data_IF_267526255039
#
_entry.id   IF_267526255039
#
_cell.length_a   1.000
_cell.length_b   1.000
_cell.length_c   1.000
_cell.angle_alpha   90.00
_cell.angle_beta   90.00
_cell.angle_gamma   90.00
#
_symmetry.space_group_name_H-M   'P 1'
#
loop_
_entity.id
_entity.type
_entity.pdbx_description
1 polymer ?
#
# COMPACT_ATOMS: atom_id res chain seq x y z
N UNK A 1 15.51 -8.02 24.95
CA UNK A 1 14.67 -6.57 24.83
C UNK A 1 14.53 -6.11 23.34
N UNK A 2 15.23 -5.88 22.06
CA UNK A 2 14.34 -5.77 21.34
C UNK A 2 13.22 -6.29 20.82
N UNK A 3 13.21 -7.68 20.81
CA UNK A 3 12.08 -8.37 20.02
C UNK A 3 11.03 -7.66 21.24
N UNK A 4 10.82 -7.69 22.04
CA UNK A 4 9.71 -6.61 22.80
C UNK A 4 9.24 -5.06 21.99
N UNK A 5 10.46 -4.53 21.92
CA UNK A 5 9.97 -3.56 21.62
C UNK A 5 10.04 -3.83 19.40
N UNK A 6 10.49 -4.47 18.88
CA UNK A 6 9.78 -4.86 17.54
C UNK A 6 8.08 -4.81 17.51
N UNK A 7 7.63 -5.63 18.42
CA UNK A 7 6.16 -6.64 18.28
C UNK A 7 5.73 -5.27 19.04
N UNK A 8 6.00 -4.17 20.05
CA UNK A 8 5.04 -2.99 20.30
C UNK A 8 4.86 -2.07 18.91
N UNK A 9 6.15 -2.01 18.96
CA UNK A 9 6.16 -0.94 17.28
C UNK A 9 4.97 -1.76 16.17
N UNK A 10 5.43 -3.00 15.93
CA UNK A 10 4.20 -3.69 15.19
C UNK A 10 2.64 -3.21 15.85
N UNK A 11 2.23 -3.65 17.05
CA UNK A 11 1.33 -3.22 17.65
C UNK A 11 0.98 -1.97 17.37
N UNK A 12 1.59 -0.94 17.59
CA UNK A 12 1.22 0.13 17.04
C UNK A 12 0.68 0.47 16.02
N UNK A 13 1.46 0.16 14.82
CA UNK A 13 1.33 -0.19 13.67
C UNK A 13 -0.54 -0.45 13.65
N UNK A 14 -0.71 -1.43 14.10
CA UNK A 14 -1.94 -2.23 13.90
C UNK A 14 -2.97 -1.76 14.27
N UNK A 15 -3.20 -0.68 15.29
CA UNK A 15 -4.13 -0.07 16.34
C UNK A 15 -3.97 1.31 15.75
N UNK A 16 -3.54 2.06 15.28
CA UNK A 16 -3.20 3.49 14.71
C UNK A 16 -3.70 4.00 13.58
N UNK A 17 -5.28 4.65 13.71
CA UNK A 17 -5.97 5.49 12.40
C UNK A 17 -5.08 6.68 12.38
N UNK A 18 -4.43 7.53 12.97
CA UNK A 18 -3.66 8.53 13.16
C UNK A 18 -2.45 8.66 12.57
N UNK A 19 -1.79 9.13 11.52
CA UNK A 19 -0.68 9.94 10.80
C UNK A 19 0.16 10.47 11.76
N UNK A 20 -0.20 10.93 12.81
CA UNK A 20 1.23 11.41 13.49
C UNK A 20 1.86 10.32 14.88
N UNK A 21 1.31 9.63 14.41
CA UNK A 21 1.91 8.08 15.31
C UNK A 21 2.70 7.04 13.84
N UNK A 22 2.15 6.85 13.31
CA UNK A 22 2.72 6.16 11.85
C UNK A 22 4.21 6.43 11.54
N UNK A 23 4.66 7.64 11.00
CA UNK A 23 5.85 7.81 11.16
C UNK A 23 7.15 7.93 12.75
N UNK A 24 6.82 8.20 13.58
CA UNK A 24 8.18 7.92 14.54
C UNK A 24 7.57 5.93 14.90
N UNK A 25 6.62 5.29 14.30
CA UNK A 25 6.53 4.11 14.09
C UNK A 25 7.57 3.33 13.31
N UNK A 26 7.27 3.46 12.30
CA UNK A 26 8.33 3.27 11.18
C UNK A 26 9.41 3.78 10.61
N UNK A 27 10.17 4.84 11.76
CA UNK A 27 11.94 6.08 11.98
C UNK A 27 12.25 4.51 12.92
N UNK A 28 11.43 3.98 14.31
CA UNK A 28 11.82 3.65 15.00
C UNK A 28 12.21 1.70 14.40
N UNK A 29 11.34 1.12 13.53
CA UNK A 29 11.49 0.11 12.90
C UNK A 29 12.65 0.12 11.89
N UNK A 30 12.94 1.20 11.17
CA UNK A 30 13.78 1.18 10.32
C UNK A 30 15.24 1.36 10.90
N UNK A 31 15.37 2.42 11.75
CA UNK A 31 16.45 1.79 13.01
C UNK A 31 16.73 0.36 13.59
N UNK A 32 15.75 -0.42 13.74
CA UNK A 32 15.89 -1.71 14.23
C UNK A 32 16.44 -3.03 13.49
N UNK A 33 15.63 -2.65 12.04
CA UNK A 33 16.21 -3.80 10.77
C UNK A 33 17.39 -3.55 10.68
N UNK A 34 18.31 -2.70 10.91
CA UNK A 34 20.05 -2.28 10.96
C UNK A 34 20.33 -3.51 12.00
N UNK A 35 19.93 -3.89 12.89
CA UNK A 35 20.14 -5.17 13.76
C UNK A 35 19.87 -6.21 13.35
N UNK A 36 20.73 -7.40 12.98
CA UNK A 36 20.55 -8.56 12.67
C UNK A 36 19.40 -9.90 12.62
N UNK A 37 19.36 -9.40 14.31
CA UNK A 37 18.72 -10.48 14.87
C UNK A 37 17.29 -10.03 14.80
N UNK A 38 16.84 -8.87 14.38
CA UNK A 38 15.54 -8.71 13.87
C UNK A 38 14.88 -9.65 12.78
N UNK A 39 15.67 -9.63 11.65
CA UNK A 39 15.21 -10.83 10.93
C UNK A 39 15.15 -12.35 11.13
N UNK A 40 16.17 -12.70 12.07
CA UNK A 40 16.95 -14.27 12.53
C UNK A 40 15.62 -14.78 13.27
N UNK A 41 14.84 -13.42 14.36
CA UNK A 41 13.70 -13.95 15.14
C UNK A 41 12.20 -13.88 14.79
N UNK A 42 12.16 -13.88 13.11
CA UNK A 42 11.45 -13.61 11.88
C UNK A 42 10.41 -12.36 13.06
N UNK A 43 10.71 -11.42 13.36
CA UNK A 43 9.97 -9.87 13.65
C UNK A 43 9.40 -9.24 12.09
N UNK A 44 10.19 -9.92 10.82
CA UNK A 44 9.59 -8.91 9.68
C UNK A 44 8.68 -10.20 9.38
N UNK A 45 8.33 -11.02 9.80
CA UNK A 45 7.24 -11.87 9.34
C UNK A 45 6.04 -12.01 10.47
N UNK A 46 5.86 -11.71 11.70
CA UNK A 46 4.95 -11.68 11.88
C UNK A 46 4.78 -10.13 12.22
N UNK A 47 5.23 -8.88 11.63
CA UNK A 47 5.08 -7.91 11.49
C UNK A 47 4.38 -6.93 10.17
N UNK A 48 4.33 -7.77 9.33
CA UNK A 48 4.40 -7.75 7.73
C UNK A 48 2.97 -7.22 7.92
N UNK A 49 2.00 -7.89 8.44
CA UNK A 49 0.61 -7.35 8.22
C UNK A 49 0.46 -6.46 8.70
N UNK A 50 0.75 -6.43 9.98
CA UNK A 50 0.78 -4.83 10.57
C UNK A 50 1.15 -3.63 9.88
N UNK A 51 2.58 -4.04 8.81
CA UNK A 51 2.87 -2.59 8.22
C UNK A 51 1.87 -2.43 7.07
N UNK A 52 1.07 -3.75 6.46
CA UNK A 52 0.72 -3.40 5.35
C UNK A 52 -0.95 -2.88 5.70
N UNK A 53 -1.24 -2.81 6.64
CA UNK A 53 -2.52 -2.46 7.09
C UNK A 53 -2.29 -0.74 7.28
N UNK A 54 -1.37 -0.21 8.22
CA UNK A 54 -0.64 1.15 8.41
C UNK A 54 -0.40 1.68 7.33
N UNK A 55 0.57 0.88 6.57
CA UNK A 55 0.40 1.72 4.65
C UNK A 55 -0.44 1.76 3.76
N UNK A 56 -1.50 1.16 3.73
CA UNK A 56 -3.21 1.44 3.30
C UNK A 56 -3.79 2.71 4.17
N UNK A 57 -3.29 2.76 5.41
CA UNK A 57 -4.10 4.12 5.92
C UNK A 57 -2.79 5.24 5.58
N UNK A 58 -1.57 4.91 5.77
CA UNK A 58 -0.83 5.89 5.16
C UNK A 58 -0.95 7.09 4.04
N UNK A 59 -1.54 5.36 2.72
CA UNK A 59 -1.87 6.24 1.76
C UNK A 59 -2.99 6.96 1.59
N UNK A 60 -3.58 7.30 2.68
CA UNK A 60 -4.75 8.31 2.30
C UNK A 60 -4.29 9.55 2.93
N UNK A 61 -3.16 9.54 3.96
CA UNK A 61 -3.11 10.99 4.35
C UNK A 61 -2.74 11.60 3.40
N UNK A 62 -2.52 13.12 3.49
CA UNK A 62 -2.34 14.12 2.98
C UNK A 62 -0.60 14.73 2.85
N UNK A 63 -0.02 14.18 4.14
CA UNK A 63 0.85 14.52 4.55
C UNK A 63 1.75 13.26 3.78
N UNK A 64 2.40 13.06 2.53
CA UNK A 64 3.29 12.47 1.12
C UNK A 64 4.71 11.83 1.61
N UNK A 65 5.44 12.29 3.27
CA UNK A 65 6.32 11.74 3.98
C UNK A 65 6.13 10.26 4.57
N UNK A 66 4.64 10.10 5.30
CA UNK A 66 3.76 9.29 5.58
C UNK A 66 4.13 7.68 4.96
N UNK A 67 3.61 7.79 3.93
CA UNK A 67 3.80 6.97 2.88
C UNK A 67 4.85 6.41 2.27
N UNK A 68 5.58 7.41 1.88
CA UNK A 68 7.09 7.20 1.52
C UNK A 68 7.73 6.67 2.30
N UNK A 69 7.96 6.67 3.80
CA UNK A 69 8.60 6.07 4.57
C UNK A 69 8.23 4.55 5.14
N UNK A 70 6.63 4.67 5.13
CA UNK A 70 6.17 3.11 5.05
C UNK A 70 6.46 2.48 4.24
N UNK A 71 6.68 2.66 2.80
CA UNK A 71 7.07 1.75 1.76
C UNK A 71 8.64 1.49 1.44
N UNK A 72 9.51 2.56 2.44
CA UNK A 72 10.70 2.87 2.19
C UNK A 72 11.21 1.32 3.58
N UNK A 73 10.39 1.41 4.06
CA UNK A 73 10.68 0.40 5.75
C UNK A 73 10.28 -1.44 5.06
N UNK A 74 9.05 -1.31 4.23
CA UNK A 74 8.64 -2.38 3.54
C UNK A 74 9.53 -2.78 2.44
N UNK A 75 10.23 -1.73 1.75
CA UNK A 75 11.43 -2.20 0.97
C UNK A 75 12.28 -3.07 1.48
N UNK A 76 13.07 -2.73 2.67
CA UNK A 76 13.99 -3.09 3.33
C UNK A 76 13.58 -3.72 3.90
N UNK A 77 12.50 -3.74 4.52
CA UNK A 77 12.11 -5.34 5.09
C UNK A 77 12.57 -6.34 3.65
N UNK A 78 11.70 -6.13 2.93
CA UNK A 78 11.97 -7.33 1.92
C UNK A 78 13.39 -7.61 1.22
N UNK A 79 13.72 -6.38 1.28
CA UNK A 79 15.97 -6.60 0.71
C UNK A 79 16.38 -7.29 1.64
N UNK A 80 16.06 -7.06 2.83
CA UNK A 80 17.00 -7.56 3.52
C UNK A 80 16.67 -9.10 4.17
N UNK A 81 15.43 -9.89 4.02
CA UNK A 81 14.84 -11.15 4.33
C UNK A 81 15.58 -12.00 4.09
N UNK A 82 16.05 -12.36 4.72
CA UNK A 82 17.24 -14.07 4.63
C UNK A 82 16.28 -15.22 3.54
N UNK A 83 16.75 -15.39 2.60
CA UNK A 83 15.92 -16.50 1.67
C UNK A 83 15.53 -17.57 2.61
N UNK A 84 16.10 -18.32 3.52
CA UNK A 84 15.48 -19.40 4.40
C UNK A 84 14.22 -19.01 5.09
N UNK A 85 13.70 -17.97 5.58
CA UNK A 85 12.63 -17.52 6.31
C UNK A 85 11.89 -16.68 5.44
N UNK A 86 10.69 -17.88 4.86
CA UNK A 86 9.44 -17.06 4.30
C UNK A 86 9.07 -16.21 4.62
N UNK A 87 8.87 -14.65 3.53
CA UNK A 87 7.84 -13.74 4.59
C UNK A 87 7.04 -14.23 4.00
N UNK A 88 6.55 -14.97 3.07
CA UNK A 88 4.85 -15.30 2.73
C UNK A 88 4.76 -16.82 2.82
N UNK A 89 4.27 -17.41 3.75
CA UNK A 89 4.19 -18.98 4.29
C UNK A 89 3.15 -18.99 3.54
N UNK A 90 2.48 -18.10 2.48
CA UNK A 90 1.09 -18.48 1.52
C UNK A 90 0.69 -17.22 1.13
N UNK A 91 -0.40 -17.36 -0.08
CA UNK A 91 -0.31 -16.56 -0.98
C UNK A 91 -1.32 -15.22 -0.85
N UNK A 92 -2.04 -15.07 0.18
CA UNK A 92 -2.96 -13.93 1.00
C UNK A 92 -2.15 -12.73 1.53
N UNK A 93 -0.87 -12.97 2.20
CA UNK A 93 0.52 -12.08 2.71
C UNK A 93 1.11 -11.56 1.22
N UNK A 94 1.47 -12.35 0.18
CA UNK A 94 1.97 -11.76 -0.66
C UNK A 94 0.84 -11.22 -1.74
N UNK A 95 -0.56 -10.97 -1.83
CA UNK A 95 -1.67 -10.31 -2.44
C UNK A 95 -1.41 -9.32 -1.26
N UNK A 96 -1.48 -9.31 -0.14
CA UNK A 96 -1.85 -8.15 1.03
C UNK A 96 -0.88 -6.56 0.60
N UNK A 97 0.49 -7.65 0.19
CA UNK A 97 1.82 -6.77 0.12
C UNK A 97 2.10 -6.03 -1.59
N UNK A 98 1.42 -6.90 -2.45
CA UNK A 98 1.38 -6.59 -3.94
C UNK A 98 0.39 -5.76 -4.21
N UNK A 99 -0.81 -5.72 -3.30
CA UNK A 99 -1.96 -4.57 -3.58
C UNK A 99 -1.72 -3.26 -2.96
N UNK A 100 -0.65 -3.43 -1.86
CA UNK A 100 -0.58 -2.17 -0.99
C UNK A 100 0.57 -1.18 -2.00
N UNK A 101 1.50 -1.89 -2.69
CA UNK A 101 2.87 -1.56 -3.56
C UNK A 101 2.12 -1.16 -4.90
N UNK A 102 0.85 -1.81 -5.50
CA UNK A 102 0.34 -1.35 -6.71
C UNK A 102 -1.00 -0.18 -6.18
N UNK A 103 -0.87 0.00 -5.04
CA UNK A 103 -1.53 1.07 -4.90
C UNK A 103 -0.55 2.52 -4.39
N UNK A 104 0.39 2.49 -3.92
CA UNK A 104 1.44 2.79 -4.07
C UNK A 104 1.95 3.41 -5.05
N UNK A 105 2.38 2.71 -6.34
CA UNK A 105 3.27 2.87 -7.45
C UNK A 105 1.55 3.91 -8.19
N UNK A 106 0.13 3.65 -8.12
CA UNK A 106 -0.95 4.34 -8.71
C UNK A 106 -1.09 5.87 -8.12
N UNK A 107 0.43 6.17 -6.97
CA UNK A 107 0.02 7.48 -6.29
C UNK A 107 0.32 8.10 -7.51
N UNK A 108 -0.36 9.45 -7.46
CA UNK A 108 0.05 10.50 -8.30
C UNK A 108 1.22 11.29 -8.10
N UNK A 109 1.80 11.64 -6.33
CA UNK A 109 2.68 11.78 -6.31
C UNK A 109 4.50 11.01 -6.81
N UNK A 110 5.08 11.45 -7.66
CA UNK A 110 6.26 10.55 -8.51
C UNK A 110 6.57 9.94 -7.32
N UNK A 111 7.27 10.84 -6.12
CA UNK A 111 7.99 10.43 -5.47
C UNK A 111 7.50 8.49 -4.10
N UNK A 112 6.35 9.00 -4.43
CA UNK A 112 5.68 7.99 -3.37
C UNK A 112 5.49 6.85 -4.22
N UNK A 113 4.96 7.19 -5.66
CA UNK A 113 5.16 6.24 -6.67
C UNK A 113 6.82 5.33 -6.93
N UNK A 114 7.78 5.86 -6.97
CA UNK A 114 8.66 5.59 -7.68
C UNK A 114 9.68 4.94 -5.73
N UNK A 115 8.96 5.26 -4.77
CA UNK A 115 9.47 4.49 -3.79
C UNK A 115 8.71 2.95 -4.00
N UNK A 116 7.36 3.12 -3.97
CA UNK A 116 6.88 1.94 -4.13
C UNK A 116 6.97 1.07 -5.32
N UNK A 117 7.61 1.26 -6.45
CA UNK A 117 8.21 1.23 -7.52
C UNK A 117 9.45 0.29 -7.05
N UNK A 118 10.11 0.39 -6.32
CA UNK A 118 11.39 0.19 -5.38
C UNK A 118 11.42 -1.28 -5.28
N UNK A 119 10.11 -0.87 -4.10
CA UNK A 119 9.52 -2.02 -3.23
C UNK A 119 8.90 -3.31 -3.94
N UNK A 120 8.06 -3.25 -5.17
CA UNK A 120 7.96 -3.79 -6.49
C UNK A 120 9.06 -5.09 -6.73
N UNK A 121 10.07 -3.79 -6.83
CA UNK A 121 11.62 -4.30 -7.89
C UNK A 121 11.92 -5.18 -6.75
N UNK A 122 11.60 -5.24 -5.59
CA UNK A 122 12.33 -6.15 -4.61
C UNK A 122 11.51 -7.28 -4.78
N UNK A 123 10.38 -6.99 -4.05
CA UNK A 123 9.02 -8.45 -4.45
C UNK A 123 8.96 -9.22 -5.27
N UNK A 124 9.60 -8.84 -6.66
CA UNK A 124 9.78 -9.89 -7.57
C UNK A 124 11.27 -10.66 -7.58
N UNK A 125 11.63 -10.79 -6.50
CA UNK A 125 12.89 -11.46 -6.41
C UNK A 125 12.10 -12.63 -5.95
N UNK A 126 12.83 -14.13 -6.35
CA UNK A 126 12.19 -15.48 -6.01
C UNK A 126 11.96 -15.83 -4.69
N UNK A 127 12.88 -15.59 -3.89
CA UNK A 127 12.62 -15.58 -2.36
C UNK A 127 11.18 -15.16 -1.78
N UNK A 128 10.93 -14.18 -2.64
CA UNK A 128 9.59 -13.72 -1.76
C UNK A 128 8.41 -14.25 -2.27
N UNK A 129 8.38 -14.91 -3.31
CA UNK A 129 7.24 -15.56 -4.08
C UNK A 129 6.19 -16.20 -3.20
N UNK A 130 4.94 -16.08 -2.83
CA UNK A 130 4.74 -17.55 -2.29
C UNK A 130 3.98 -18.72 -3.16
N UNK A 131 3.85 -19.54 -2.61
CA UNK A 131 3.91 -20.90 -3.21
C UNK A 131 2.21 -21.38 -2.83
N UNK A 132 1.67 -21.18 -4.22
CA UNK A 132 2.08 -21.50 -5.39
C UNK A 132 2.13 -20.00 -5.81
N UNK A 133 2.85 -19.33 -6.63
CA UNK A 133 3.32 -17.81 -7.36
C UNK A 133 2.02 -17.80 -7.92
N UNK A 134 1.51 -16.35 -7.46
CA UNK A 134 0.83 -15.34 -8.24
C UNK A 134 1.10 -14.22 -8.78
N UNK A 135 0.84 -15.44 -10.36
CA UNK A 135 1.35 -14.55 -11.60
C UNK A 135 0.55 -13.27 -11.80
N UNK A 136 -0.61 -13.28 -11.57
CA UNK A 136 -1.56 -12.64 -12.32
C UNK A 136 -1.65 -11.08 -11.11
N UNK A 137 -0.67 -11.38 -9.47
CA UNK A 137 -0.49 -10.17 -9.20
C UNK A 137 0.95 -9.85 -8.98
N UNK A 138 1.70 -9.88 -10.05
CA UNK A 138 2.84 -9.92 -10.75
C UNK A 138 2.75 -9.25 -11.95
N UNK A 139 1.98 -9.37 -12.67
CA UNK A 139 1.61 -8.78 -14.03
C UNK A 139 0.98 -7.28 -13.85
N UNK A 140 -0.06 -7.48 -12.57
CA UNK A 140 -0.59 -6.40 -12.23
C UNK A 140 0.15 -5.49 -11.85
N UNK A 141 1.18 -5.47 -11.36
CA UNK A 141 2.41 -4.74 -10.79
C UNK A 141 3.20 -4.35 -11.93
N UNK A 142 3.98 -5.48 -12.77
CA UNK A 142 4.26 -4.90 -13.55
C UNK A 142 3.47 -3.80 -14.47
N UNK A 143 2.37 -4.25 -15.13
CA UNK A 143 1.48 -2.84 -15.74
C UNK A 143 1.13 -1.66 -15.38
N UNK A 144 0.82 -1.24 -14.01
CA UNK A 144 0.57 -0.48 -12.54
C UNK A 144 1.95 0.12 -12.85
N UNK A 145 3.19 -0.20 -12.96
CA UNK A 145 4.99 0.76 -12.73
C UNK A 145 4.99 0.85 -14.71
N UNK A 146 4.61 0.14 -15.99
CA UNK A 146 4.41 0.55 -16.92
C UNK A 146 3.61 1.58 -17.00
N UNK A 147 2.71 1.81 -16.73
CA UNK A 147 1.42 2.88 -16.92
C UNK A 147 2.19 4.59 -16.26
N UNK A 148 3.25 4.44 -15.64
CA UNK A 148 3.56 5.62 -14.75
C UNK A 148 5.21 5.95 -15.45
N UNK A 149 5.26 5.18 -16.81
CA UNK A 149 6.92 5.57 -17.60
C UNK A 149 6.07 6.70 -18.45
N UNK A 150 5.48 7.38 -19.07
CA UNK A 150 5.12 8.38 -19.29
C UNK A 150 5.22 9.89 -18.55
N UNK A 151 4.94 9.77 -17.18
CA UNK A 151 5.16 10.67 -16.30
C UNK A 151 6.69 11.02 -16.02
N UNK A 152 7.46 10.12 -16.46
CA UNK A 152 9.29 10.36 -16.52
C UNK A 152 9.24 11.31 -17.10
N UNK A 153 10.87 12.19 -16.36
CA UNK A 153 11.11 13.41 -17.71
C UNK A 153 11.90 12.50 -18.32
N UNK A 154 11.75 12.88 -20.25
CA UNK A 154 12.45 12.04 -20.85
C UNK A 154 13.61 12.68 -21.07
N UNK A 155 14.74 11.84 -20.76
CA UNK A 155 16.13 12.28 -20.65
C UNK A 155 16.36 13.55 -21.98
N UNK A 156 16.55 14.54 -21.90
CA UNK A 156 17.25 15.53 -22.72
C UNK A 156 18.26 15.65 -23.22
N UNK A 157 18.65 14.36 -24.37
CA UNK A 157 20.07 14.76 -25.08
C UNK A 157 20.70 15.74 -24.45
N UNK A 158 22.17 15.37 -23.72
CA UNK A 158 22.84 16.92 -23.24
C UNK A 158 23.91 16.80 -24.68
N UNK A 159 23.28 18.06 -25.31
CA UNK A 159 24.06 18.73 -26.18
C UNK A 159 25.69 18.77 -25.45
N UNK A 160 26.51 18.47 -25.92
CA UNK A 160 27.64 18.68 -26.00
C UNK A 160 27.85 20.23 -25.71
N UNK A 161 28.16 20.50 -24.35
CA UNK A 161 28.83 21.97 -23.87
C UNK A 161 29.43 21.68 -22.69
N UNK A 162 30.60 22.07 -22.43
CA UNK A 162 31.22 22.06 -20.78
C UNK A 162 30.97 23.21 -20.56
N UNK A 163 30.08 23.41 -19.36
CA UNK A 163 30.32 24.84 -18.39
C UNK A 163 29.21 24.55 -17.71
N UNK A 164 30.51 25.07 -16.78
CA UNK A 164 30.26 25.34 -15.51
C UNK A 164 29.26 25.46 -14.27
N UNK A 165 29.17 24.61 -12.81
CA UNK A 165 28.31 24.37 -12.20
C UNK A 165 28.14 25.98 -11.68
N UNK A 166 26.39 25.97 -11.26
CA UNK A 166 26.15 27.14 -10.55
C UNK A 166 24.69 26.39 -10.12
N UNK A 167 24.73 25.83 -8.54
CA UNK A 167 23.68 25.27 -8.24
C UNK A 167 22.91 26.88 -7.64
N UNK A 168 21.62 26.70 -8.42
CA UNK A 168 20.52 27.93 -7.49
C UNK A 168 19.58 27.04 -7.06
N UNK A 169 19.25 27.00 -6.09
CA UNK A 169 17.48 26.60 -5.43
C UNK A 169 16.90 27.56 -6.81
N UNK A 170 15.80 26.54 -6.68
CA UNK A 170 14.59 26.82 -7.41
C UNK A 170 13.43 26.47 -6.95
N UNK A 171 12.75 27.12 -5.95
CA UNK A 171 11.31 26.80 -5.29
C UNK A 171 10.14 26.80 -6.28
N UNK A 172 8.78 26.55 -6.14
CA UNK A 172 7.57 26.64 -7.00
C UNK A 172 7.37 25.86 -8.11
N UNK A 173 6.24 25.44 -8.50
CA UNK A 173 4.79 25.98 -8.45
C UNK A 173 3.95 25.55 -8.52
N UNK A 174 2.80 25.39 -7.79
CA UNK A 174 1.44 24.52 -7.84
C UNK A 174 1.19 24.24 -9.59
N UNK A 175 0.11 23.50 -9.71
CA UNK A 175 -0.78 23.05 -10.53
C UNK A 175 -1.63 22.06 -10.15
N UNK A 176 -3.12 22.85 -9.58
CA UNK A 176 -3.95 22.07 -9.73
C UNK A 176 -4.87 20.88 -10.92
N UNK A 177 -4.62 20.17 -10.93
CA UNK A 177 -5.41 19.93 -11.79
C UNK A 177 -6.40 18.39 -11.10
N UNK A 178 -7.21 18.83 -11.46
CA UNK A 178 -8.89 18.08 -10.91
C UNK A 178 -8.45 16.51 -10.45
N UNK A 179 -8.67 16.15 -9.54
CA UNK A 179 -8.44 14.84 -9.08
C UNK A 179 -9.56 13.83 -9.64
N UNK A 180 -9.37 12.52 -10.31
CA UNK A 180 -10.85 11.81 -10.13
C UNK A 180 -10.91 11.50 -8.97
N UNK A 181 -11.92 11.13 -8.57
CA UNK A 181 -12.51 11.47 -7.33
C UNK A 181 -12.16 9.84 -6.56
N UNK A 182 -11.29 10.19 -5.47
CA UNK A 182 -11.03 9.57 -4.40
C UNK A 182 -11.88 8.51 -4.28
N UNK A 183 -11.45 7.03 -4.50
CA UNK A 183 -11.94 5.90 -3.99
C UNK A 183 -11.68 6.08 -2.35
N UNK A 184 -13.33 5.85 -2.20
CA UNK A 184 -13.87 6.21 -0.54
C UNK A 184 -13.69 4.88 0.09
N UNK A 185 -11.99 4.85 0.47
CA UNK A 185 -11.93 3.36 1.29
C UNK A 185 -12.71 3.28 2.91
N UNK A 186 -13.27 4.45 3.22
CA UNK A 186 -14.36 3.87 4.57
C UNK A 186 -15.64 2.81 4.12
N UNK A 187 -15.56 3.10 2.87
CA UNK A 187 -17.05 2.32 2.48
C UNK A 187 -16.21 0.41 2.06
N UNK A 188 -15.09 0.24 2.35
CA UNK A 188 -14.81 -1.51 1.91
C UNK A 188 -14.08 -2.14 3.55
N UNK A 189 -14.46 -3.06 3.57
CA UNK A 189 -13.96 -3.97 5.01
C UNK A 189 -12.74 -4.79 4.54
N UNK A 190 -12.01 -5.04 4.84
CA UNK A 190 -10.74 -6.29 4.89
C UNK A 190 -11.36 -7.96 5.05
N UNK A 191 -11.77 -8.53 4.38
CA UNK A 191 -12.52 -9.87 4.53
C UNK A 191 -10.97 -10.91 5.30
N UNK A 192 -9.47 -9.96 5.16
CA UNK A 192 -8.69 -11.60 5.36
C UNK A 192 -7.87 -11.95 4.16
N UNK A 193 -8.70 -11.46 2.85
CA UNK A 193 -8.29 -11.96 1.52
C UNK A 193 -8.49 -11.35 0.63
N UNK A 194 -9.66 -10.30 0.58
CA UNK A 194 -9.74 -9.21 -0.59
C UNK A 194 -10.05 -7.69 0.28
N UNK A 195 -10.10 -6.57 0.34
CA UNK A 195 -11.12 -5.99 0.41
C UNK A 195 -12.26 -5.47 -0.34
N UNK A 196 -13.31 -5.64 0.23
CA UNK A 196 -14.71 -5.88 0.06
C UNK A 196 -15.68 -4.66 0.05
N UNK A 197 -16.17 -3.60 -0.88
CA UNK A 197 -17.02 -3.23 -0.68
C UNK A 197 -18.58 -3.38 0.01
N UNK A 198 -19.10 -2.49 1.30
CA UNK A 198 -19.63 -2.70 2.46
C UNK A 198 -21.25 -3.18 1.42
N UNK A 199 -22.07 -4.20 2.00
CA UNK A 199 -23.14 -4.50 1.76
C UNK A 199 -24.09 -2.97 1.49
N UNK A 200 -25.02 -2.56 0.59
CA UNK A 200 -25.70 -1.48 1.16
C UNK A 200 -27.07 -1.66 1.51
N UNK A 201 -27.09 -0.72 2.69
CA UNK A 201 -27.93 -0.29 3.05
C UNK A 201 -29.58 -0.52 2.84
N UNK A 202 -30.28 -2.00 3.15
CA UNK A 202 -31.28 -2.13 2.64
C UNK A 202 -32.35 -1.45 3.75
N UNK A 203 -32.65 0.57 3.02
CA UNK A 203 -33.54 0.84 3.33
C UNK A 203 -34.27 2.00 2.58
N UNK A 204 -35.07 1.13 1.98
CA UNK A 204 -36.59 1.80 1.41
C UNK A 204 -37.44 0.78 0.96
N UNK A 205 -38.14 -0.19 1.27
CA UNK A 205 -39.39 -0.92 0.91
C UNK A 205 -40.78 0.23 0.62
N UNK A 206 -41.22 0.19 -0.74
CA UNK A 206 -42.38 1.01 -0.87
C UNK A 206 -43.58 -0.01 -0.25
N UNK A 207 -44.32 0.54 0.77
CA UNK A 207 -45.81 0.07 0.49
C UNK A 207 -46.47 -0.42 -0.19
N UNK A 208 -46.95 -1.94 -0.05
CA UNK A 208 -47.89 -2.40 -0.76
C UNK A 208 -49.11 -2.40 -0.67
N UNK A 209 -50.04 -1.37 -0.82
CA UNK A 209 -51.39 -1.10 -1.18
C UNK A 209 -51.88 -2.45 -1.81
N UNK A 210 -52.60 -3.05 -1.04
CA UNK A 210 -53.78 -3.94 -1.68
C UNK A 210 -55.02 -3.22 -1.93
N UNK A 211 -55.47 -3.65 -2.90
CA UNK A 211 -57.07 -3.20 -3.36
C UNK A 211 -57.84 -4.39 -2.72
N UNK A 212 -58.70 -4.40 -2.25
CA UNK A 212 -59.69 -5.57 -2.18
C UNK A 212 -60.86 -5.69 -2.60
N UNK A 213 -60.97 -6.84 -3.67
CA UNK A 213 -62.41 -7.16 -4.33
C UNK A 213 -62.97 -8.34 -3.62
N UNK A 214 -63.79 -8.06 -3.02
CA UNK A 214 -65.18 -9.08 -2.96
C UNK A 214 -65.90 -9.62 -4.25
N UNK A 215 -65.91 -11.10 -4.23
CA UNK A 215 -66.82 -11.48 -5.35
C UNK A 215 -67.63 -12.91 -4.71
N UNK A 216 -68.99 -12.30 -4.02
CA UNK A 216 -69.97 -13.18 -4.11
C UNK A 216 -70.19 -14.54 -4.67
N UNK A 217 -70.74 -15.49 -3.97
CA UNK A 217 -71.01 -16.93 -4.49
C UNK A 217 -72.79 -16.40 -5.52
N UNK A 218 -72.26 -17.86 -6.63
CA UNK A 218 -73.47 -18.33 -7.01
C UNK A 218 -73.33 -19.94 -6.45
N UNK A 219 -74.05 -20.45 -5.53
CA UNK A 219 -75.02 -21.88 -5.44
C UNK A 219 -74.93 -22.09 -4.24
#
# INVERSE_FOLDING_TARGET
MIFQFAKFLFDRLAGSSSGGLLWPAYSCLLLLIDNPLFFSQCHSVYGIESLVRSLNEALLLTDLAVPTQGLLLLTEILDRQPPSERLFPGASGFAAVAEVVSAGVSFSCLKVATQAASAASVLFRLNHQSRPVLYGKIEGLIEAITKRFPELPVPSHPHRGIAHIKFSHQRSCDSERSCPEAINLSQYRWTGQCWKPDPPSVSNQPSKNTPTTQYFAQS
#
